data_IF_498458692359
#
_entry.id   IF_498458692359
#
_cell.length_a   1.000
_cell.length_b   1.000
_cell.length_c   1.000
_cell.angle_alpha   90.00
_cell.angle_beta   90.00
_cell.angle_gamma   90.00
#
_symmetry.space_group_name_H-M   'P 1'
#
loop_
_entity.id
_entity.type
_entity.pdbx_description
1 polymer ?
#
# COMPACT_ATOMS: atom_id res chain seq x y z
N UNK A 1 11.42 40.34 -59.99
CA UNK A 1 11.09 39.26 -59.57
C UNK A 1 11.94 38.41 -58.62
N UNK A 2 12.60 38.83 -57.48
CA UNK A 2 13.68 38.71 -56.80
C UNK A 2 12.79 38.81 -54.94
N UNK A 3 12.63 39.64 -55.05
CA UNK A 3 11.83 40.37 -53.88
C UNK A 3 10.58 39.52 -53.54
N UNK A 4 9.94 38.90 -54.19
CA UNK A 4 9.20 38.37 -53.50
C UNK A 4 9.47 37.21 -53.49
N UNK A 5 10.17 36.21 -53.81
CA UNK A 5 10.63 35.00 -53.77
C UNK A 5 11.29 35.07 -51.97
N UNK A 6 12.32 36.11 -51.80
CA UNK A 6 12.83 36.34 -50.44
C UNK A 6 11.96 36.35 -49.64
N UNK A 7 10.79 37.34 -49.50
CA UNK A 7 9.69 37.49 -48.91
C UNK A 7 8.78 36.11 -48.20
N UNK A 8 8.85 35.46 -49.74
CA UNK A 8 8.11 34.19 -49.45
C UNK A 8 8.75 32.89 -49.03
N UNK A 9 10.40 33.02 -49.02
CA UNK A 9 10.98 31.74 -47.83
C UNK A 9 11.22 32.62 -46.53
N UNK A 10 11.50 33.67 -46.52
CA UNK A 10 11.19 33.98 -45.23
C UNK A 10 10.92 33.66 -44.50
N UNK A 11 8.80 33.71 -45.03
CA UNK A 11 7.42 33.08 -44.13
C UNK A 11 7.89 31.63 -43.64
N UNK A 12 8.07 31.02 -44.52
CA UNK A 12 8.51 29.70 -44.71
C UNK A 12 9.36 29.33 -43.50
N UNK A 13 10.49 29.88 -43.56
CA UNK A 13 11.36 29.80 -42.50
C UNK A 13 11.33 29.75 -41.35
N UNK A 14 9.74 31.11 -40.97
CA UNK A 14 9.16 31.44 -39.81
C UNK A 14 8.60 30.40 -38.94
N UNK A 15 7.52 29.48 -40.11
CA UNK A 15 6.56 29.09 -40.12
C UNK A 15 7.15 27.11 -39.15
N UNK A 16 8.30 26.95 -40.04
CA UNK A 16 9.03 26.28 -39.55
C UNK A 16 9.94 26.19 -38.13
N UNK A 17 9.99 27.64 -38.09
CA UNK A 17 10.80 27.89 -36.33
C UNK A 17 9.67 27.70 -35.77
N UNK A 18 7.96 28.16 -35.53
CA UNK A 18 7.19 28.38 -34.64
C UNK A 18 6.81 26.69 -34.56
N UNK A 19 6.87 25.61 -35.51
CA UNK A 19 6.84 24.34 -35.71
C UNK A 19 7.83 23.71 -34.42
N UNK A 20 9.02 24.28 -34.50
CA UNK A 20 10.57 23.61 -34.09
C UNK A 20 9.61 24.08 -32.54
N UNK A 21 9.81 25.21 -32.25
CA UNK A 21 9.55 25.79 -31.07
C UNK A 21 8.30 24.60 -30.00
N UNK A 22 7.27 24.40 -30.77
CA UNK A 22 5.75 23.68 -30.67
C UNK A 22 6.68 22.29 -30.03
N UNK A 23 7.48 22.15 -30.59
CA UNK A 23 8.05 20.36 -30.83
C UNK A 23 8.59 20.08 -29.40
N UNK A 24 9.33 20.96 -29.65
CA UNK A 24 10.61 21.42 -28.61
C UNK A 24 9.56 21.53 -26.68
N UNK A 25 8.76 22.43 -26.84
CA UNK A 25 7.72 22.37 -26.16
C UNK A 25 6.87 21.07 -24.92
N UNK A 26 6.37 19.96 -25.81
CA UNK A 26 6.13 19.18 -26.13
C UNK A 26 6.90 18.13 -25.63
N UNK A 27 7.99 17.93 -26.42
CA UNK A 27 8.95 17.21 -25.77
C UNK A 27 9.72 17.29 -24.27
N UNK A 28 9.64 18.50 -23.78
CA UNK A 28 10.39 19.35 -22.33
C UNK A 28 9.00 18.55 -21.32
N UNK A 29 7.35 18.65 -21.84
CA UNK A 29 6.23 18.41 -21.30
C UNK A 29 6.37 16.88 -20.69
N UNK A 30 6.38 16.44 -21.79
CA UNK A 30 6.59 14.61 -22.14
C UNK A 30 7.44 14.34 -20.79
N UNK A 31 8.95 14.80 -21.15
CA UNK A 31 9.80 14.66 -20.14
C UNK A 31 9.54 14.65 -19.15
N UNK A 32 8.95 15.76 -18.46
CA UNK A 32 8.53 16.04 -17.06
C UNK A 32 7.44 15.09 -16.73
N UNK A 33 6.74 14.47 -17.49
CA UNK A 33 5.94 13.76 -16.80
C UNK A 33 6.74 12.46 -17.01
N UNK A 34 7.27 12.37 -18.07
CA UNK A 34 7.98 10.39 -17.75
C UNK A 34 9.12 10.44 -16.56
N UNK A 35 9.91 11.65 -16.86
CA UNK A 35 10.56 11.50 -15.73
C UNK A 35 11.20 11.76 -14.03
N UNK A 36 10.17 13.11 -14.05
CA UNK A 36 9.95 13.80 -13.05
C UNK A 36 8.66 12.92 -12.05
N UNK A 37 7.93 13.35 -12.66
CA UNK A 37 6.51 12.67 -11.99
C UNK A 37 6.27 11.32 -11.79
N UNK A 38 7.01 10.18 -12.51
CA UNK A 38 7.29 9.03 -11.93
C UNK A 38 7.70 8.88 -10.98
N UNK A 39 9.26 9.56 -10.44
CA UNK A 39 9.71 9.83 -9.04
C UNK A 39 8.74 10.04 -7.69
N UNK A 40 7.17 11.09 -8.22
CA UNK A 40 6.52 11.16 -7.17
C UNK A 40 5.33 10.33 -7.14
N UNK A 41 4.74 9.58 -8.28
CA UNK A 41 3.64 9.15 -7.68
C UNK A 41 3.53 7.31 -8.17
N UNK A 42 3.99 6.87 -7.18
CA UNK A 42 3.08 5.15 -7.38
C UNK A 42 2.08 5.22 -7.78
N UNK A 43 1.15 5.97 -8.68
CA UNK A 43 -0.45 5.20 -8.91
C UNK A 43 -0.69 4.03 -9.81
N UNK A 44 0.18 2.99 -9.72
CA UNK A 44 0.16 2.21 -9.82
C UNK A 44 -1.64 1.20 -9.25
N UNK A 45 -2.51 1.11 -9.88
CA UNK A 45 -3.56 0.23 -9.45
C UNK A 45 -2.95 -0.82 -8.46
N UNK A 46 -2.85 -0.73 -7.23
CA UNK A 46 -2.68 -1.98 -6.25
C UNK A 46 -3.71 -2.21 -6.18
N UNK A 47 -3.73 -3.55 -6.90
CA UNK A 47 -4.45 -4.77 -7.16
C UNK A 47 -4.57 -5.12 -5.97
N UNK A 48 -5.16 -4.90 -4.87
CA UNK A 48 -4.89 -5.73 -3.44
C UNK A 48 -5.54 -7.19 -4.03
N UNK A 49 -4.99 -8.30 -3.78
CA UNK A 49 -5.73 -9.42 -4.28
C UNK A 49 -6.26 -9.78 -2.87
N UNK A 50 -7.60 -9.44 -2.31
CA UNK A 50 -8.22 -10.47 -1.32
C UNK A 50 -8.34 -11.96 -1.73
N UNK A 51 -7.46 -12.57 -0.79
CA UNK A 51 -7.68 -13.68 -0.64
C UNK A 51 -9.19 -13.67 -0.29
N UNK A 52 -9.76 -14.81 -0.93
CA UNK A 52 -11.06 -15.36 -0.86
C UNK A 52 -11.28 -16.38 0.45
N UNK A 53 -12.65 -16.20 1.71
CA UNK A 53 -12.17 -17.61 2.37
C UNK A 53 -12.80 -18.82 2.02
N UNK A 54 -11.42 -19.64 2.44
CA UNK A 54 -12.33 -21.19 2.06
C UNK A 54 -13.19 -21.51 2.37
N UNK A 55 -14.12 -22.34 1.54
CA UNK A 55 -15.43 -23.64 2.08
C UNK A 55 -15.15 -23.96 3.58
N UNK A 56 -15.62 -24.14 4.40
CA UNK A 56 -15.53 -25.26 5.69
C UNK A 56 -15.78 -26.62 4.87
N UNK A 57 -15.50 -27.67 5.71
CA UNK A 57 -15.53 -29.08 5.50
C UNK A 57 -16.09 -29.59 6.67
N UNK A 58 -16.92 -30.62 6.61
CA UNK A 58 -18.09 -31.15 7.56
C UNK A 58 -18.38 -32.74 7.17
N UNK A 59 -18.16 -33.12 8.57
CA UNK A 59 -18.31 -34.64 8.83
C UNK A 59 -19.92 -35.16 7.87
N UNK A 60 -20.08 -36.66 7.98
CA UNK A 60 -21.58 -36.53 7.70
C UNK A 60 -22.55 -36.46 8.91
N UNK A 61 -21.99 -36.43 10.05
CA UNK A 61 -22.94 -35.64 10.99
C UNK A 61 -22.73 -34.01 11.20
N UNK A 62 -22.37 -33.39 10.49
CA UNK A 62 -22.48 -31.84 10.06
C UNK A 62 -21.63 -31.35 10.89
N UNK A 63 -20.44 -32.23 11.98
CA UNK A 63 -19.42 -31.30 12.22
C UNK A 63 -18.43 -30.76 11.89
N UNK A 64 -17.53 -29.56 12.17
CA UNK A 64 -16.51 -28.99 11.32
C UNK A 64 -15.56 -29.69 11.60
N UNK A 65 -14.80 -30.28 10.57
CA UNK A 65 -13.70 -30.43 9.80
C UNK A 65 -12.64 -29.34 9.88
N UNK A 66 -13.02 -28.11 9.68
CA UNK A 66 -12.27 -26.87 9.30
C UNK A 66 -12.96 -25.82 9.21
N UNK A 67 -12.01 -25.21 9.77
CA UNK A 67 -12.66 -23.53 10.41
C UNK A 67 -11.86 -22.53 9.84
N UNK A 68 -12.05 -21.61 9.46
CA UNK A 68 -11.31 -19.95 9.16
C UNK A 68 -11.18 -19.29 10.47
N UNK A 69 -9.58 -19.53 10.93
CA UNK A 69 -9.65 -18.35 11.62
C UNK A 69 -9.17 -17.27 11.46
N UNK A 70 -9.71 -15.87 12.08
CA UNK A 70 -9.36 -14.60 11.43
C UNK A 70 -8.02 -14.04 12.44
N UNK A 71 -7.07 -13.85 11.59
CA UNK A 71 -6.12 -13.27 12.52
C UNK A 71 -5.71 -11.39 12.10
N UNK A 72 -5.07 -10.86 12.53
CA UNK A 72 -4.95 -9.46 12.25
C UNK A 72 -3.52 -9.02 12.06
N UNK A 73 -3.02 -8.60 10.96
CA UNK A 73 -1.66 -8.29 10.99
C UNK A 73 -1.53 -6.78 11.27
N UNK A 74 -1.24 -5.71 12.53
CA UNK A 74 -0.91 -4.70 12.59
C UNK A 74 0.54 -4.05 12.63
N UNK A 75 0.62 -3.19 11.74
CA UNK A 75 1.82 -2.46 11.06
C UNK A 75 1.44 -0.83 11.03
N UNK A 76 2.69 -0.43 11.14
CA UNK A 76 2.84 0.69 11.70
C UNK A 76 4.00 1.87 10.71
N UNK A 77 3.80 2.98 10.54
CA UNK A 77 4.80 3.80 9.79
C UNK A 77 5.64 4.72 11.16
N UNK A 78 6.79 3.97 11.24
CA UNK A 78 7.77 4.49 12.38
C UNK A 78 8.04 6.19 12.24
N UNK A 79 8.08 6.85 11.17
CA UNK A 79 8.05 8.51 10.95
C UNK A 79 6.74 8.96 11.42
N UNK A 80 5.52 8.48 11.40
CA UNK A 80 4.48 9.29 11.95
C UNK A 80 3.88 9.36 12.96
N UNK A 81 4.97 7.97 14.07
CA UNK A 81 4.57 7.70 15.51
C UNK A 81 5.67 8.34 17.01
N UNK A 82 6.82 8.60 16.14
CA UNK A 82 7.41 9.69 17.11
C UNK A 82 7.27 10.32 18.26
N UNK A 83 6.00 11.11 17.43
CA UNK A 83 5.58 12.05 18.48
C UNK A 83 3.48 11.77 18.96
N UNK A 84 3.21 10.72 18.72
CA UNK A 84 2.40 10.09 19.13
C UNK A 84 2.01 8.54 19.82
N UNK A 85 2.25 8.84 21.58
CA UNK A 85 3.03 7.98 23.07
C UNK A 85 1.42 7.78 23.04
N UNK A 86 0.07 8.28 22.47
CA UNK A 86 -1.49 8.04 22.71
C UNK A 86 -1.43 6.79 21.98
N UNK A 87 -0.91 6.65 20.84
CA UNK A 87 -1.19 5.67 19.70
C UNK A 87 -0.62 4.24 20.50
N UNK A 88 0.64 4.59 20.98
CA UNK A 88 1.20 3.43 21.15
C UNK A 88 0.29 2.52 22.42
N UNK A 89 -0.08 3.89 23.49
CA UNK A 89 -0.89 3.24 24.53
C UNK A 89 -2.14 2.70 24.56
N UNK A 90 -2.98 2.89 23.48
CA UNK A 90 -4.02 2.27 22.95
C UNK A 90 -3.60 1.22 22.33
N UNK A 91 -2.69 1.07 21.44
CA UNK A 91 -2.30 -0.26 20.86
C UNK A 91 -1.95 -1.17 21.61
N UNK A 92 -0.97 -0.71 22.89
CA UNK A 92 -0.57 -1.78 24.03
C UNK A 92 -2.35 -1.98 24.78
N UNK A 93 -3.00 -1.53 25.04
CA UNK A 93 -4.26 -2.15 25.92
C UNK A 93 -5.30 -2.77 24.70
N UNK A 94 -5.42 -2.65 23.38
CA UNK A 94 -5.91 -3.38 22.53
C UNK A 94 -5.39 -4.63 22.37
N UNK A 95 -4.03 -4.56 21.85
CA UNK A 95 -3.36 -5.60 21.74
C UNK A 95 -2.86 -6.40 23.02
N UNK A 96 -2.94 -6.27 24.34
CA UNK A 96 -1.94 -6.39 25.57
C UNK A 96 -0.69 -6.76 25.40
N UNK A 97 0.09 -6.26 24.50
CA UNK A 97 1.47 -6.13 24.42
C UNK A 97 2.38 -5.12 24.80
N UNK A 98 2.98 -4.95 25.54
CA UNK A 98 3.75 -4.36 26.79
C UNK A 98 4.37 -3.09 25.77
N UNK A 99 4.19 -1.72 25.79
CA UNK A 99 4.79 -0.61 25.28
C UNK A 99 6.10 -0.33 24.83
N UNK A 100 6.85 -1.04 25.48
CA UNK A 100 8.26 -1.12 25.49
C UNK A 100 8.70 -2.09 24.35
N UNK A 101 7.95 -2.87 24.04
CA UNK A 101 8.18 -4.14 23.02
C UNK A 101 7.91 -3.19 21.54
N UNK A 102 7.34 -2.65 21.73
CA UNK A 102 6.87 -1.74 20.41
C UNK A 102 7.83 -0.59 20.46
N UNK A 103 7.65 -0.07 21.32
CA UNK A 103 9.61 0.91 21.48
C UNK A 103 10.62 0.50 20.83
N UNK A 104 11.09 -0.09 21.18
CA UNK A 104 12.09 -1.24 21.05
C UNK A 104 12.18 -1.89 19.49
N UNK A 105 10.80 -1.96 18.62
CA UNK A 105 11.34 -2.51 17.42
C UNK A 105 10.68 -1.08 16.61
N UNK A 106 10.14 -0.09 16.83
CA UNK A 106 10.21 1.07 16.16
C UNK A 106 11.89 1.91 16.33
N UNK A 107 12.89 1.72 17.07
CA UNK A 107 13.76 2.58 17.21
C UNK A 107 14.86 1.81 16.17
N UNK A 108 14.54 0.71 16.01
CA UNK A 108 15.63 0.05 14.75
C UNK A 108 15.30 0.07 13.57
N UNK A 109 14.18 0.74 13.27
CA UNK A 109 13.62 0.68 11.64
C UNK A 109 13.17 2.03 11.02
N UNK A 110 13.21 2.63 9.98
CA UNK A 110 13.43 4.08 9.41
C UNK A 110 11.69 4.01 9.24
N UNK A 111 11.52 3.29 8.23
CA UNK A 111 9.86 3.11 7.53
C UNK A 111 8.76 2.69 8.08
N UNK A 112 8.12 1.29 7.86
CA UNK A 112 7.26 0.69 7.57
C UNK A 112 7.75 -0.58 8.92
N UNK A 113 6.81 -1.04 9.88
CA UNK A 113 7.32 -1.79 10.66
C UNK A 113 6.24 -2.55 10.75
N UNK A 114 6.27 -4.26 11.03
CA UNK A 114 5.26 -5.35 11.25
C UNK A 114 5.03 -5.35 12.71
N UNK A 115 4.60 -4.49 13.60
CA UNK A 115 4.42 -5.19 14.78
C UNK A 115 4.06 -5.76 15.59
N UNK A 116 3.04 -6.91 14.92
CA UNK A 116 2.00 -7.97 15.11
C UNK A 116 1.55 -8.63 13.94
N UNK A 117 2.33 -9.88 13.93
CA UNK A 117 2.22 -10.35 12.82
C UNK A 117 1.20 -11.72 12.94
N UNK A 118 0.17 -11.86 14.19
CA UNK A 118 -0.75 -12.82 14.54
C UNK A 118 -1.34 -12.19 15.40
N UNK A 119 -2.06 -11.34 15.41
CA UNK A 119 -3.20 -11.32 16.91
C UNK A 119 -4.65 -11.27 16.37
N UNK A 120 -5.27 -11.80 17.35
CA UNK A 120 -6.90 -12.10 17.34
C UNK A 120 -7.97 -11.37 18.09
N UNK A 121 -6.69 -9.93 18.06
CA UNK A 121 -7.54 -8.93 18.67
C UNK A 121 -7.80 -7.85 17.48
N UNK A 122 -9.24 -7.86 17.48
CA UNK A 122 -9.84 -6.54 16.58
C UNK A 122 -9.35 -5.19 16.67
N UNK A 123 -8.35 -4.49 16.45
CA UNK A 123 -8.23 -3.13 16.86
C UNK A 123 -8.67 -1.98 15.51
N UNK A 124 -9.27 -2.83 14.93
CA UNK A 124 -9.77 -1.55 13.48
C UNK A 124 -10.18 -0.35 13.84
N UNK A 125 -10.84 0.05 15.23
CA UNK A 125 -11.26 1.34 16.07
C UNK A 125 -10.08 1.90 15.63
N UNK A 126 -8.55 1.43 15.94
CA UNK A 126 -7.67 2.48 16.33
C UNK A 126 -7.19 2.97 14.81
N UNK A 127 -7.48 2.17 13.80
CA UNK A 127 -7.16 2.41 12.33
C UNK A 127 -7.84 3.48 12.02
N UNK A 128 -9.49 3.69 11.97
CA UNK A 128 -10.05 4.30 11.83
C UNK A 128 -9.75 6.32 12.77
N UNK A 129 -9.25 5.87 13.91
CA UNK A 129 -8.53 7.13 14.43
C UNK A 129 -7.32 7.16 14.07
N UNK A 130 -6.72 6.72 13.57
CA UNK A 130 -4.82 7.26 12.92
C UNK A 130 -4.59 6.42 11.89
N UNK A 131 -5.35 7.08 10.36
CA UNK A 131 -5.75 6.02 9.54
C UNK A 131 -4.26 6.22 8.70
N UNK A 132 -3.38 7.58 9.11
CA UNK A 132 -1.69 7.67 8.57
C UNK A 132 -0.65 6.76 9.18
N UNK A 133 -0.90 6.24 10.51
CA UNK A 133 0.14 5.93 11.31
C UNK A 133 0.13 4.54 11.18
N UNK A 134 -1.49 3.81 11.39
CA UNK A 134 -1.94 2.38 11.86
C UNK A 134 -2.14 1.86 10.32
N UNK A 135 -1.72 0.55 10.24
CA UNK A 135 -2.19 -0.17 9.50
C UNK A 135 -2.31 -1.54 9.39
N UNK A 136 -3.93 -1.98 9.75
CA UNK A 136 -4.60 -3.12 10.00
C UNK A 136 -4.71 -3.85 8.85
N UNK A 137 -4.23 -5.28 8.54
CA UNK A 137 -4.56 -6.19 7.51
C UNK A 137 -5.59 -7.64 7.98
N UNK A 138 -6.77 -7.78 8.02
CA UNK A 138 -7.01 -8.84 7.96
C UNK A 138 -6.75 -10.04 7.48
N UNK A 139 -6.15 -11.36 7.73
CA UNK A 139 -5.82 -12.40 7.65
C UNK A 139 -6.30 -13.47 7.60
N UNK A 140 -6.43 -14.67 7.07
CA UNK A 140 -7.35 -16.39 7.26
C UNK A 140 -6.36 -16.98 7.66
N UNK A 141 -6.32 -17.70 8.80
CA UNK A 141 -5.56 -19.25 8.48
C UNK A 141 -6.34 -20.10 8.62
N UNK A 142 -6.63 -21.32 8.35
CA UNK A 142 -7.26 -22.81 8.13
C UNK A 142 -6.87 -23.23 9.34
N UNK A 143 -7.78 -23.42 10.03
CA UNK A 143 -7.57 -24.50 11.73
C UNK A 143 -8.05 -25.93 11.60
N UNK A 144 -7.75 -26.96 12.18
CA UNK A 144 -8.32 -28.36 12.11
C UNK A 144 -8.59 -28.56 13.05
N UNK A 145 -9.38 -28.45 13.55
CA UNK A 145 -10.01 -29.60 14.90
C UNK A 145 -8.97 -30.54 15.05
N UNK A 146 -9.55 -31.34 14.54
CA UNK A 146 -8.64 -32.86 14.54
C UNK A 146 -7.34 -33.02 13.86
N UNK A 147 -6.50 -32.45 14.20
CA UNK A 147 -5.00 -32.61 13.38
C UNK A 147 -5.00 -33.45 13.16
N UNK A 148 -4.81 -35.06 13.45
CA UNK A 148 -4.19 -36.23 12.90
C UNK A 148 -5.24 -36.92 11.67
N UNK A 149 -6.59 -36.06 11.83
CA UNK A 149 -7.68 -36.92 10.34
C UNK A 149 -7.39 -35.91 9.43
N UNK A 150 -7.49 -34.55 9.42
CA UNK A 150 -7.25 -34.06 8.06
C UNK A 150 -6.06 -33.11 7.46
N UNK A 151 -5.43 -33.53 8.22
CA UNK A 151 -3.82 -33.14 7.66
C UNK A 151 -3.25 -33.69 5.99
N UNK A 152 -3.90 -34.15 5.74
CA UNK A 152 -3.44 -35.13 4.44
C UNK A 152 -4.25 -34.71 3.26
N UNK A 153 -5.36 -34.09 3.34
CA UNK A 153 -6.07 -33.21 2.62
C UNK A 153 -5.72 -31.91 2.32
#
# INVERSE_FOLDING_TARGET
>A
MTKNYIKFKNRIIFVHIVIMIIWIGFGFRLFNIQVINKLSSPQGIKIESVKGLRGNFYDVNGNNLTQNLTFYRIGIHAKKISNNEDLLNELSECTGTNKEVYLSKIKSIKEYIELEKKTNKNCEQLQKKYPNALIIKKSFKRYYPEENLVSQI
#
